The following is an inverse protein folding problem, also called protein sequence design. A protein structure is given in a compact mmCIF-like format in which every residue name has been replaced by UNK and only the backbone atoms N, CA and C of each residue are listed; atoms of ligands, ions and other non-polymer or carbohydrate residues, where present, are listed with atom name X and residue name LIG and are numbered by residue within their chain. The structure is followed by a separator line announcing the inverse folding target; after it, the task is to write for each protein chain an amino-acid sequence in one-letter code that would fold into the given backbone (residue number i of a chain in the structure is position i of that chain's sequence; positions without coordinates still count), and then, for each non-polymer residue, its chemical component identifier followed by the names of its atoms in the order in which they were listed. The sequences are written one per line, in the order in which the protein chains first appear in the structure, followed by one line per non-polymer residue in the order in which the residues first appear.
data_IF_916696638569
#
_entry.id   IF_916696638569
#
_cell.length_a   1.000
_cell.length_b   1.000
_cell.length_c   1.000
_cell.angle_alpha   90.00
_cell.angle_beta   90.00
_cell.angle_gamma   90.00
#
_symmetry.space_group_name_H-M   'P 1'
#
loop_
_entity.id
_entity.type
_entity.pdbx_description
1 polymer ?
#
# COMPACT_ATOMS: atom_id res chain seq x y z
N UNK A 1 -21.40 8.09 -22.17
CA UNK A 1 -19.93 7.68 -21.74
C UNK A 1 -19.73 7.95 -20.25
N UNK A 2 -19.54 7.33 -19.72
CA UNK A 2 -19.00 7.72 -18.29
C UNK A 2 -17.70 7.70 -18.13
N UNK A 3 -17.82 9.25 -16.98
CA UNK A 3 -16.42 9.84 -16.98
C UNK A 3 -16.04 8.39 -16.29
N UNK A 4 -14.70 8.32 -16.89
CA UNK A 4 -13.65 7.78 -15.98
C UNK A 4 -12.96 8.91 -14.96
N UNK A 5 -13.48 8.77 -13.91
CA UNK A 5 -12.90 9.96 -12.53
C UNK A 5 -11.59 9.89 -12.78
N UNK A 6 -11.56 11.11 -12.52
CA UNK A 6 -9.37 11.50 -12.60
C UNK A 6 -9.03 10.97 -11.70
N UNK A 7 -9.51 10.35 -10.53
CA UNK A 7 -9.22 9.93 -9.28
C UNK A 7 -9.16 8.61 -9.81
N UNK A 8 -9.66 7.98 -10.31
CA UNK A 8 -9.49 6.31 -10.45
C UNK A 8 -8.00 6.02 -11.45
N UNK A 9 -8.18 7.02 -12.36
CA UNK A 9 -6.78 6.51 -13.35
C UNK A 9 -5.66 6.41 -12.58
N UNK A 10 -5.02 7.42 -11.40
CA UNK A 10 -4.18 7.70 -10.79
C UNK A 10 -3.88 6.46 -9.70
N UNK A 11 -5.14 6.48 -9.24
CA UNK A 11 -4.94 4.75 -7.96
C UNK A 11 -4.70 3.81 -9.01
N UNK A 12 -5.30 3.52 -10.00
CA UNK A 12 -4.98 2.68 -11.25
C UNK A 12 -3.62 2.44 -11.12
N UNK A 13 -2.94 3.20 -11.98
CA UNK A 13 -1.34 3.68 -12.04
C UNK A 13 -0.52 3.48 -11.03
N UNK A 14 -0.93 3.81 -9.82
CA UNK A 14 -0.05 3.43 -8.78
C UNK A 14 -0.21 2.20 -8.44
N UNK A 15 -1.56 1.09 -8.21
CA UNK A 15 -1.67 0.16 -8.20
C UNK A 15 -1.09 -0.73 -9.56
N UNK A 16 -0.43 -0.48 -10.56
CA UNK A 16 -0.04 -0.80 -11.36
C UNK A 16 1.33 -1.38 -11.22
N UNK A 17 1.58 -0.23 -11.01
CA UNK A 17 3.32 0.32 -10.34
C UNK A 17 3.72 -0.37 -9.55
N UNK A 18 3.10 -0.29 -8.70
CA UNK A 18 3.58 -1.02 -7.29
C UNK A 18 3.74 -2.82 -7.17
N UNK A 19 2.76 -2.96 -8.19
CA UNK A 19 2.59 -4.35 -8.63
C UNK A 19 3.80 -5.00 -9.47
N UNK A 20 4.56 -4.42 -10.28
CA UNK A 20 5.71 -4.32 -10.89
C UNK A 20 7.41 -4.34 -9.52
N UNK A 21 6.65 -3.15 -8.75
CA UNK A 21 7.82 -2.77 -8.10
C UNK A 21 7.53 -2.93 -6.66
N UNK A 22 6.82 -4.34 -6.23
CA UNK A 22 6.56 -4.73 -4.84
C UNK A 22 7.61 -5.04 -3.36
N UNK A 23 8.91 -5.27 -3.99
CA UNK A 23 9.74 -5.32 -3.29
C UNK A 23 10.78 -3.90 -2.82
N UNK A 24 10.04 -2.87 -3.52
CA UNK A 24 10.96 -1.62 -3.52
C UNK A 24 10.88 -0.78 -5.06
N UNK A 25 11.02 0.55 -5.29
CA UNK A 25 11.55 1.05 -6.56
C UNK A 25 12.64 1.96 -5.99
N UNK A 26 13.23 3.00 -6.67
CA UNK A 26 14.06 3.92 -6.79
C UNK A 26 13.61 4.95 -7.20
N UNK A 27 14.63 6.05 -6.82
CA UNK A 27 14.75 7.44 -7.27
C UNK A 27 14.07 7.98 -8.87
N UNK A 28 14.78 7.01 -9.47
CA UNK A 28 14.63 6.43 -10.96
C UNK A 28 13.20 6.48 -11.20
N UNK A 29 12.87 5.25 -11.01
CA UNK A 29 11.51 4.59 -10.99
C UNK A 29 10.21 5.75 -10.47
N UNK A 30 10.65 6.55 -9.36
CA UNK A 30 9.79 6.92 -9.34
C UNK A 30 9.60 8.59 -10.07
N UNK A 31 10.52 8.97 -11.20
CA UNK A 31 10.63 10.19 -11.66
C UNK A 31 9.79 9.51 -12.72
N UNK A 32 10.35 8.58 -12.99
CA UNK A 32 9.28 7.67 -14.78
C UNK A 32 8.20 7.77 -14.12
N UNK A 33 7.90 7.37 -13.15
CA UNK A 33 6.29 7.33 -12.80
C UNK A 33 5.24 8.71 -12.69
N UNK A 34 6.13 9.54 -12.19
CA UNK A 34 5.47 10.65 -12.09
C UNK A 34 5.68 11.10 -14.06
N UNK A 35 6.71 11.34 -14.72
CA UNK A 35 6.37 11.88 -15.97
C UNK A 35 5.52 11.17 -16.73
N UNK A 36 5.55 9.63 -16.69
CA UNK A 36 4.21 8.93 -17.35
C UNK A 36 2.90 9.56 -16.75
N UNK A 37 2.74 9.82 -15.67
CA UNK A 37 1.31 10.58 -15.23
C UNK A 37 1.31 11.58 -15.49
N UNK A 38 2.17 12.32 -15.61
CA UNK A 38 2.10 13.69 -16.21
C UNK A 38 1.92 14.09 -17.85
N UNK A 39 2.33 13.11 -18.50
CA UNK A 39 2.15 13.16 -20.01
C UNK A 39 0.74 12.07 -19.95
N UNK A 40 0.27 11.71 -19.19
CA UNK A 40 -1.65 11.11 -18.84
C UNK A 40 -2.19 12.49 -19.08
N UNK A 41 -1.62 13.53 -18.48
CA UNK A 41 -2.15 14.47 -18.07
C UNK A 41 -3.42 14.45 -16.25
N UNK A 42 -2.69 13.97 -15.43
CA UNK A 42 -3.15 13.67 -14.33
C UNK A 42 -1.87 14.77 -13.71
N UNK A 43 -2.38 15.38 -12.44
CA UNK A 43 -1.45 16.70 -12.00
C UNK A 43 -0.69 15.74 -10.49
N UNK A 44 0.19 16.38 -10.86
CA UNK A 44 1.54 15.62 -10.47
C UNK A 44 2.38 16.88 -9.38
N UNK A 45 1.72 17.46 -8.98
CA UNK A 45 2.46 18.85 -8.52
C UNK A 45 2.42 18.94 -7.12
N UNK A 46 1.45 17.90 -6.71
CA UNK A 46 2.13 17.11 -5.26
C UNK A 46 2.49 16.17 -5.15
N UNK A 47 3.74 16.13 -4.95
CA UNK A 47 4.21 14.58 -4.94
C UNK A 47 4.26 14.10 -3.58
N UNK A 48 4.33 14.74 -2.79
CA UNK A 48 4.13 13.72 -1.61
C UNK A 48 2.48 13.44 -0.93
N UNK A 49 1.69 14.33 -1.44
CA UNK A 49 0.29 13.29 -1.47
C UNK A 49 0.12 12.30 -2.68
N UNK A 50 1.12 12.32 -3.69
CA UNK A 50 0.95 10.84 -4.51
C UNK A 50 1.89 9.74 -4.30
N UNK A 51 3.06 10.03 -3.02
CA UNK A 51 3.91 9.42 -2.71
C UNK A 51 2.68 8.50 -1.17
N UNK A 52 1.99 9.20 -0.26
CA UNK A 52 0.94 8.76 0.64
C UNK A 52 0.31 7.65 -0.34
N UNK A 53 -0.55 8.09 -1.37
CA UNK A 53 -1.31 7.06 -2.13
C UNK A 53 -0.51 6.18 -3.10
N UNK A 54 0.39 6.05 -3.50
CA UNK A 54 1.51 5.06 -3.85
C UNK A 54 2.15 3.88 -2.41
N UNK A 55 2.41 4.74 -0.93
CA UNK A 55 2.81 3.48 0.21
C UNK A 55 1.30 3.11 0.35
N UNK A 56 -0.01 3.66 0.38
CA UNK A 56 -1.24 2.90 0.59
C UNK A 56 -1.51 1.92 -0.34
N UNK A 57 -1.48 2.17 -1.25
CA UNK A 57 -1.11 0.90 -2.86
C UNK A 57 -0.35 -0.21 -2.32
N UNK A 58 0.98 0.23 -1.99
CA UNK A 58 1.71 -0.90 -1.52
C UNK A 58 1.77 -1.69 -0.51
N UNK A 59 0.99 -0.89 0.57
CA UNK A 59 0.51 -1.36 1.62
C UNK A 59 -0.85 -2.52 1.16
N UNK A 60 -1.40 -2.32 0.79
CA UNK A 60 -2.88 -3.23 0.16
C UNK A 60 -2.01 -4.05 -1.11
N UNK A 61 -1.43 -3.84 -1.98
CA UNK A 61 -1.04 -5.17 -2.61
C UNK A 61 -0.18 -6.14 -1.62
N UNK A 62 0.89 -5.66 -1.10
CA UNK A 62 1.33 -7.15 0.25
C UNK A 62 1.18 -7.58 0.97
N UNK A 63 -0.51 -7.38 1.33
CA UNK A 63 -1.57 -7.54 2.51
C UNK A 63 -2.43 -8.48 1.78
N UNK A 64 -2.50 -8.21 0.18
CA UNK A 64 -3.23 -9.12 -0.96
C UNK A 64 -2.59 -10.29 -1.12
N UNK A 65 -1.29 -10.02 -1.66
CA UNK A 65 -0.40 -11.03 -1.86
C UNK A 65 0.27 -12.10 -0.89
N UNK A 66 0.05 -11.84 1.02
CA UNK A 66 0.36 -12.45 1.71
C UNK A 66 -0.76 -13.26 2.13
N UNK A 67 -2.32 -13.04 1.13
CA UNK A 67 -3.47 -13.55 1.41
C UNK A 67 -3.96 -14.44 3.12
N UNK A 68 -3.69 -13.76 4.00
CA UNK A 68 -3.49 -13.84 5.34
C UNK A 68 -5.34 -14.20 5.65
N UNK A 69 -5.27 -15.52 6.24
CA UNK A 69 -6.91 -15.75 6.76
C UNK A 69 -7.25 -14.84 7.79
N UNK A 70 -8.82 -14.49 7.04
CA UNK A 70 -9.74 -13.77 8.36
C UNK A 70 -8.81 -12.08 8.04
N UNK A 71 -8.22 -11.76 6.98
CA UNK A 71 -8.02 -10.51 6.78
C UNK A 71 -7.77 -10.54 5.30
N UNK A 72 -9.52 -9.60 5.19
CA UNK A 72 -10.44 -9.17 3.78
C UNK A 72 -10.26 -8.01 3.62
N UNK A 73 -10.33 -7.51 2.55
CA UNK A 73 -10.24 -6.00 2.31
C UNK A 73 -10.60 -5.20 2.60
N UNK A 74 -11.69 -5.28 3.62
CA UNK A 74 -11.95 -4.07 4.48
C UNK A 74 -10.93 -4.01 5.42
N UNK A 75 -10.59 -5.00 5.75
CA UNK A 75 -9.74 -4.82 6.91
C UNK A 75 -7.52 -4.62 6.24
N UNK A 76 -7.89 -4.64 4.79
CA UNK A 76 -6.85 -4.27 4.56
C UNK A 76 -6.69 -2.83 4.40
N UNK A 77 -7.66 -2.03 4.03
CA UNK A 77 -7.92 -0.87 4.25
C UNK A 77 -7.83 -0.03 5.41
N UNK A 78 -8.66 -0.61 6.49
CA UNK A 78 -7.98 -0.25 7.67
C UNK A 78 -6.53 0.09 8.45
N UNK A 79 -5.70 -1.21 7.42
CA UNK A 79 -4.62 -1.20 7.92
C UNK A 79 -4.34 -0.18 6.86
N UNK A 80 -4.04 0.39 5.70
CA UNK A 80 -3.26 0.78 4.89
C UNK A 80 -4.41 2.67 5.33
N UNK A 81 -5.23 2.60 5.85
CA UNK A 81 -5.77 4.30 6.37
C UNK A 81 -4.61 4.74 7.54
N UNK A 82 -4.12 3.50 8.46
CA UNK A 82 -3.74 3.73 9.65
C UNK A 82 -2.24 4.38 9.67
N UNK A 83 -1.20 2.97 8.29
CA UNK A 83 0.06 3.28 8.76
C UNK A 83 0.34 3.93 7.33
N UNK A 84 1.36 4.92 7.51
CA UNK A 84 2.02 5.93 6.75
C UNK A 84 2.40 5.04 5.11
N UNK A 85 3.46 3.39 5.92
CA UNK A 85 3.93 3.26 4.77
C UNK A 85 4.34 1.66 5.14
N UNK A 86 4.56 0.86 3.99
CA UNK A 86 4.47 -0.86 4.37
C UNK A 86 5.71 -0.71 5.25
N UNK A 87 6.50 0.26 5.21
CA UNK A 87 8.09 0.40 6.40
C UNK A 87 7.85 0.46 7.86
N UNK A 88 6.72 1.32 8.07
CA UNK A 88 6.23 1.72 9.28
C UNK A 88 5.19 0.14 9.60
N UNK A 89 4.35 -0.28 8.89
CA UNK A 89 3.69 -1.28 9.15
C UNK A 89 4.53 -2.43 9.52
N UNK A 90 5.31 -2.87 8.54
CA UNK A 90 6.46 -3.93 9.16
C UNK A 90 6.83 -4.41 10.25
N UNK A 91 7.16 -2.67 10.90
CA UNK A 91 7.62 -2.48 12.48
C UNK A 91 7.02 -2.21 13.39
N UNK A 92 5.83 -2.32 13.14
CA UNK A 92 4.63 -2.38 14.01
C UNK A 92 4.70 -3.53 14.91
N UNK A 93 4.37 -3.14 16.30
CA UNK A 93 4.00 -4.31 17.24
C UNK A 93 2.75 -5.09 17.25
N UNK A 94 2.81 -6.16 17.55
CA UNK A 94 1.23 -6.58 17.99
C UNK A 94 -0.10 -5.59 18.41
N UNK A 95 0.62 -5.55 19.44
CA UNK A 95 0.05 -4.17 20.36
C UNK A 95 -0.86 -3.38 19.44
N UNK A 96 0.32 -2.60 18.52
CA UNK A 96 -0.37 -1.22 17.74
C UNK A 96 -1.41 -1.63 16.51
N UNK A 97 -0.97 -3.34 16.17
CA UNK A 97 -2.13 -3.54 15.31
C UNK A 97 -2.92 -4.02 15.74
N UNK A 98 -3.22 -4.62 17.12
CA UNK A 98 -4.15 -4.64 17.72
C UNK A 98 -5.52 -3.35 17.89
N UNK A 99 -4.66 -2.48 18.14
CA UNK A 99 -5.68 -0.51 18.22
C UNK A 99 -6.41 -0.11 16.84
N UNK A 100 -6.01 -1.07 15.85
CA UNK A 100 -6.65 -1.10 14.23
C UNK A 100 -8.24 -1.49 14.38
N UNK A 101 -9.20 -0.38 14.13
CA UNK A 101 -10.51 -0.86 13.66
C UNK A 101 -10.43 -2.09 13.47
N UNK A 102 -11.60 -3.49 14.02
CA UNK A 102 -11.63 -4.74 13.77
C UNK A 102 -11.01 -5.44 13.88
N UNK A 103 -9.83 -5.05 14.56
CA UNK A 103 -8.48 -6.17 14.59
C UNK A 103 -8.90 -6.45 16.21
N UNK A 104 -8.39 -7.95 16.77
CA UNK A 104 -8.33 -8.69 17.49
C UNK A 104 -7.42 -9.23 17.78
N UNK A 105 -6.78 -9.29 19.42
CA UNK A 105 -5.05 -9.78 19.30
C UNK A 105 -4.39 -10.99 18.23
N UNK A 106 -5.39 -11.89 18.48
CA UNK A 106 -5.50 -13.12 17.22
C UNK A 106 -4.96 -12.65 15.94
N UNK A 107 -5.88 -11.79 15.48
CA UNK A 107 -5.60 -10.97 14.20
C UNK A 107 -4.41 -9.97 13.93
N UNK A 108 -4.23 -9.16 15.10
CA UNK A 108 -2.93 -8.84 14.83
C UNK A 108 -1.66 -9.44 14.89
N UNK A 109 -1.83 -11.03 15.92
CA UNK A 109 -1.08 -12.00 15.48
C UNK A 109 -0.26 -12.25 14.72
N UNK A 110 -2.07 -12.78 13.81
CA UNK A 110 -1.68 -13.05 12.60
C UNK A 110 -0.69 -12.11 11.16
N UNK A 111 -1.12 -11.08 11.56
CA UNK A 111 -0.44 -9.82 10.33
C UNK A 111 0.83 -9.63 11.13
N UNK A 112 1.17 -9.84 12.05
CA UNK A 112 2.74 -9.50 12.54
C UNK A 112 3.27 -10.41 11.95
N UNK A 113 3.04 -11.83 12.23
CA UNK A 113 3.66 -13.34 11.69
C UNK A 113 3.34 -13.24 10.35
N UNK A 114 2.86 -13.00 9.48
CA UNK A 114 2.46 -12.91 7.68
C UNK A 114 3.71 -11.70 7.34
N UNK A 115 3.89 -10.56 8.35
CA UNK A 115 4.60 -9.86 7.48
C UNK A 115 6.63 -10.46 8.16
N UNK A 116 6.54 -10.52 9.31
CA UNK A 116 7.74 -11.63 9.91
C UNK A 116 8.43 -12.86 8.51
N UNK A 117 7.28 -13.60 8.30
CA UNK A 117 7.41 -14.35 7.56
C UNK A 117 8.43 -14.07 6.10
N UNK A 118 7.65 -12.52 5.48
CA UNK A 118 8.38 -12.30 4.25
C UNK A 118 9.01 -11.57 4.60
N UNK A 119 9.76 -10.57 5.70
CA UNK A 119 11.06 -9.84 5.82
C UNK A 119 12.48 -10.75 5.94
N UNK A 120 12.25 -12.20 5.88
CA UNK A 120 13.52 -12.97 6.58
C UNK A 120 13.95 -13.41 4.82
N UNK A 121 13.79 -13.02 3.81
CA UNK A 121 14.43 -12.78 2.48
C UNK A 121 15.21 -11.73 2.26
N UNK A 122 16.39 -11.19 2.95
CA UNK A 122 17.05 -10.37 2.13
C UNK A 122 18.88 -10.65 1.70
#
# INVERSE_FOLDING_TARGET
MAGSSKFDGVDAALKEFVSGHIHGWSDDDWRELLATLAEEGHDVDDTGTLGLRLERAHILSTLERLALPGIGPRRREHVADHFPSLWTLRNASVEQLAELPSFHRRLADTLHDGLKRRTGGF
#
